data_IF_810452127190
#
_entry.id   IF_810452127190
#
_cell.length_a   1.000
_cell.length_b   1.000
_cell.length_c   1.000
_cell.angle_alpha   90.00
_cell.angle_beta   90.00
_cell.angle_gamma   90.00
#
_symmetry.space_group_name_H-M   'P 1'
#
loop_
_entity.id
_entity.type
_entity.pdbx_description
1 polymer ?
#
# COMPACT_ATOMS: atom_id res chain seq x y z
N UNK A 1 27.74 -41.76 -18.63
CA UNK A 1 28.37 -40.22 -17.98
C UNK A 1 27.94 -39.18 -19.10
N UNK A 2 27.05 -38.01 -18.98
CA UNK A 2 26.66 -37.14 -20.28
C UNK A 2 27.68 -36.42 -19.53
N UNK A 3 27.97 -35.56 -20.35
CA UNK A 3 28.94 -34.36 -20.48
C UNK A 3 27.90 -33.04 -20.06
N UNK A 4 27.98 -31.99 -19.31
CA UNK A 4 27.14 -31.05 -18.91
C UNK A 4 27.49 -30.02 -19.95
N UNK A 5 26.92 -29.44 -20.87
CA UNK A 5 27.11 -28.26 -22.08
C UNK A 5 27.78 -26.67 -21.20
N UNK A 6 28.54 -26.37 -21.88
CA UNK A 6 29.72 -25.26 -21.63
C UNK A 6 28.24 -23.66 -21.62
N UNK A 7 28.27 -23.10 -20.50
CA UNK A 7 27.88 -22.13 -19.76
C UNK A 7 27.93 -20.61 -21.13
N UNK A 8 27.25 -20.70 -22.21
CA UNK A 8 27.46 -19.38 -23.21
C UNK A 8 27.51 -18.23 -22.10
N UNK A 9 28.13 -17.17 -22.14
CA UNK A 9 28.33 -15.74 -21.56
C UNK A 9 27.70 -15.31 -22.46
N UNK A 10 26.48 -14.78 -22.48
CA UNK A 10 26.11 -13.58 -23.33
C UNK A 10 26.16 -12.43 -22.64
N UNK A 11 27.03 -11.74 -23.08
CA UNK A 11 27.12 -10.35 -23.01
C UNK A 11 26.56 -9.25 -23.59
N UNK A 12 25.47 -9.13 -22.76
CA UNK A 12 24.56 -7.91 -23.20
C UNK A 12 25.16 -6.44 -23.38
N UNK A 13 25.49 -6.41 -24.08
CA UNK A 13 25.68 -4.88 -24.10
C UNK A 13 24.86 -4.06 -24.05
N UNK A 14 24.98 -2.85 -23.20
CA UNK A 14 23.79 -1.84 -22.43
C UNK A 14 24.15 -1.28 -23.80
N UNK A 15 23.35 -0.47 -24.43
CA UNK A 15 23.07 0.63 -25.22
C UNK A 15 23.12 1.71 -24.40
N UNK A 16 23.85 2.56 -24.56
CA UNK A 16 24.01 3.93 -23.99
C UNK A 16 22.43 4.66 -23.90
N UNK A 17 22.10 4.84 -22.72
CA UNK A 17 20.69 5.74 -22.53
C UNK A 17 20.98 6.69 -23.33
N UNK A 18 19.44 6.93 -24.52
CA UNK A 18 19.96 8.38 -25.11
C UNK A 18 19.55 9.49 -24.58
N UNK A 19 21.00 10.41 -24.97
CA UNK A 19 20.96 11.68 -24.22
C UNK A 19 19.31 12.49 -24.10
N UNK A 20 19.53 12.58 -22.67
CA UNK A 20 17.50 13.55 -22.13
C UNK A 20 17.41 14.57 -22.98
N UNK A 21 16.35 14.22 -23.79
CA UNK A 21 15.24 15.98 -24.18
C UNK A 21 14.99 16.12 -22.93
N UNK A 22 15.30 16.51 -22.47
CA UNK A 22 14.66 17.98 -21.49
C UNK A 22 13.28 18.44 -21.84
N UNK A 23 12.25 17.64 -21.77
CA UNK A 23 11.24 18.15 -21.94
C UNK A 23 10.61 19.42 -21.01
N UNK A 24 10.76 20.52 -21.15
CA UNK A 24 10.21 21.71 -20.89
C UNK A 24 8.51 21.46 -20.28
N UNK A 25 8.62 20.95 -19.14
CA UNK A 25 7.28 20.88 -18.68
C UNK A 25 6.74 22.16 -18.42
N UNK A 26 5.63 22.10 -19.95
CA UNK A 26 4.75 23.55 -19.52
C UNK A 26 4.17 23.71 -18.46
N UNK A 27 4.03 24.50 -17.59
CA UNK A 27 3.55 24.44 -16.38
C UNK A 27 1.94 24.70 -16.80
N UNK A 28 1.04 23.70 -16.77
CA UNK A 28 -0.01 23.05 -16.76
C UNK A 28 -0.99 24.40 -15.73
N UNK A 29 -1.68 25.46 -15.78
CA UNK A 29 -2.73 26.38 -14.87
C UNK A 29 -3.09 25.13 -14.32
N UNK A 30 -2.87 25.05 -12.90
CA UNK A 30 -4.53 24.24 -11.88
C UNK A 30 -5.44 25.21 -12.73
N UNK A 31 -6.31 24.60 -12.69
CA UNK A 31 -7.63 24.72 -12.75
C UNK A 31 -8.52 25.60 -11.70
N UNK A 32 -8.81 27.06 -11.63
CA UNK A 32 -9.39 27.32 -10.55
C UNK A 32 -10.71 26.52 -9.93
N UNK A 33 -10.46 26.39 -8.77
CA UNK A 33 -11.17 25.23 -7.63
C UNK A 33 -12.21 26.71 -7.05
N UNK A 34 -13.22 26.12 -7.11
CA UNK A 34 -13.82 27.03 -5.66
C UNK A 34 -13.22 26.60 -4.34
N UNK A 35 -13.66 27.99 -3.32
CA UNK A 35 -13.11 27.80 -2.52
C UNK A 35 -13.60 26.92 -1.30
N UNK A 36 -13.43 26.30 -0.27
CA UNK A 36 -14.05 25.18 0.20
C UNK A 36 -15.13 25.86 1.30
N UNK A 37 -14.78 27.06 1.65
CA UNK A 37 -15.88 28.06 2.17
C UNK A 37 -17.23 27.85 1.49
N UNK A 38 -16.73 28.03 -0.05
CA UNK A 38 -18.18 28.29 -1.03
C UNK A 38 -19.46 27.93 -0.60
N UNK A 39 -19.58 26.38 0.11
CA UNK A 39 -21.05 25.97 0.06
C UNK A 39 -21.38 26.36 1.51
N UNK A 40 -20.90 27.01 2.08
CA UNK A 40 -21.07 27.73 3.38
C UNK A 40 -21.36 28.99 3.39
N UNK A 41 -21.62 29.55 2.53
CA UNK A 41 -21.89 31.26 2.74
C UNK A 41 -22.88 31.78 2.78
N UNK A 42 -24.05 30.94 3.02
CA UNK A 42 -25.22 31.43 3.78
C UNK A 42 -25.43 31.12 5.44
N UNK A 43 -24.42 29.79 6.07
CA UNK A 43 -24.48 29.68 7.17
C UNK A 43 -23.74 30.83 7.86
N UNK A 44 -22.89 31.89 6.65
CA UNK A 44 -21.90 32.68 7.73
C UNK A 44 -23.00 33.81 8.48
N UNK A 45 -22.57 34.51 9.22
CA UNK A 45 -23.39 35.75 9.89
C UNK A 45 -22.51 36.65 9.34
N UNK A 46 -22.56 37.79 8.31
CA UNK A 46 -21.74 39.05 8.44
C UNK A 46 -21.10 39.68 9.23
N UNK A 47 -21.91 39.41 10.80
CA UNK A 47 -21.46 40.66 11.69
C UNK A 47 -20.48 39.72 12.83
N UNK A 48 -21.01 38.55 13.05
CA UNK A 48 -20.09 37.50 13.62
C UNK A 48 -18.71 37.55 13.67
N UNK A 49 -18.04 37.23 14.51
CA UNK A 49 -16.31 36.71 14.73
C UNK A 49 -16.12 35.63 15.18
N UNK A 50 -15.84 34.79 14.05
CA UNK A 50 -14.95 33.33 13.91
C UNK A 50 -13.57 33.01 14.39
N UNK A 51 -13.45 32.05 15.26
CA UNK A 51 -12.45 32.02 15.71
C UNK A 51 -11.94 30.14 15.16
N UNK A 52 -10.58 30.08 14.66
CA UNK A 52 -10.46 29.11 14.50
C UNK A 52 -10.87 27.46 14.49
N UNK A 53 -11.31 27.36 15.46
CA UNK A 53 -12.77 26.32 15.84
C UNK A 53 -13.66 26.31 15.25
N UNK A 54 -14.26 27.30 15.53
CA UNK A 54 -15.65 27.55 14.43
C UNK A 54 -15.89 27.57 13.42
N UNK A 55 -14.25 28.02 12.71
CA UNK A 55 -14.24 27.84 10.98
C UNK A 55 -13.94 26.29 10.83
N UNK A 56 -13.29 25.95 11.94
CA UNK A 56 -12.97 24.08 11.58
C UNK A 56 -14.45 23.55 11.90
N UNK A 57 -15.25 24.05 12.59
CA UNK A 57 -16.45 23.22 12.72
C UNK A 57 -17.22 23.79 11.79
N UNK A 58 -17.56 24.66 11.29
CA UNK A 58 -18.38 25.51 9.98
C UNK A 58 -17.52 24.53 8.40
N UNK A 59 -16.53 23.46 8.48
CA UNK A 59 -16.22 23.06 7.17
C UNK A 59 -16.72 21.42 7.67
N UNK A 60 -16.62 20.94 8.54
CA UNK A 60 -16.86 19.61 8.95
C UNK A 60 -15.01 19.10 9.23
N UNK A 61 -14.32 20.04 9.61
CA UNK A 61 -12.60 19.56 9.43
C UNK A 61 -12.38 19.42 10.77
N UNK A 62 -11.05 19.03 11.03
CA UNK A 62 -10.26 18.74 12.06
C UNK A 62 -9.38 20.33 12.07
N UNK A 63 -9.46 20.83 13.11
CA UNK A 63 -8.44 22.27 13.49
C UNK A 63 -7.46 22.45 13.15
N UNK A 64 -6.49 21.11 13.15
CA UNK A 64 -5.28 21.04 12.69
C UNK A 64 -5.29 21.33 11.04
N UNK A 65 -6.05 20.80 10.28
CA UNK A 65 -6.50 20.46 9.34
C UNK A 65 -6.61 22.48 8.34
N UNK A 66 -7.59 23.03 9.46
CA UNK A 66 -7.77 24.76 8.97
C UNK A 66 -7.10 25.27 9.65
N UNK A 67 -6.01 25.66 10.33
CA UNK A 67 -4.59 25.41 10.50
C UNK A 67 -3.45 25.91 9.19
N UNK A 68 -3.50 24.61 8.78
CA UNK A 68 -2.94 24.56 7.41
C UNK A 68 -3.40 25.15 6.60
N UNK A 69 -4.79 25.46 6.53
CA UNK A 69 -5.20 26.02 5.41
C UNK A 69 -4.85 27.94 5.68
N UNK A 70 -5.11 28.09 6.76
CA UNK A 70 -4.15 29.57 7.17
C UNK A 70 -2.91 29.84 6.77
N UNK A 71 -1.69 28.92 7.37
CA UNK A 71 -0.39 28.87 7.08
C UNK A 71 -0.41 28.57 5.51
N UNK A 72 -0.78 28.46 4.71
CA UNK A 72 -0.98 28.22 3.18
C UNK A 72 -1.94 28.88 2.14
N UNK A 73 -2.00 30.37 2.80
CA UNK A 73 -2.84 31.15 2.55
C UNK A 73 -4.33 30.82 2.06
N UNK A 74 -5.06 30.17 2.72
CA UNK A 74 -6.28 29.69 1.88
C UNK A 74 -7.16 31.00 2.79
N UNK A 75 -6.82 30.91 3.97
CA UNK A 75 -7.42 31.73 4.99
C UNK A 75 -7.00 32.97 5.28
N UNK A 76 -6.88 34.07 4.01
CA UNK A 76 -5.96 34.79 4.57
C UNK A 76 -6.77 36.08 5.46
N UNK A 77 -5.55 37.43 5.98
CA UNK A 77 -6.28 38.11 6.74
C UNK A 77 -6.89 37.84 7.94
N UNK A 78 -6.84 36.74 8.17
CA UNK A 78 -6.52 36.31 9.98
C UNK A 78 -6.26 37.96 10.76
N UNK A 79 -6.92 37.99 12.08
CA UNK A 79 -6.38 38.84 13.33
C UNK A 79 -6.08 38.20 14.11
N UNK A 80 -4.97 38.01 14.49
CA UNK A 80 -4.33 37.12 16.07
C UNK A 80 -5.31 37.83 17.54
N UNK A 81 -5.72 37.57 17.74
CA UNK A 81 -6.86 37.67 19.45
C UNK A 81 -6.03 36.73 20.31
N UNK A 82 -6.10 37.45 21.36
CA UNK A 82 -5.94 36.55 22.90
C UNK A 82 -6.71 35.95 23.12
N UNK A 83 -6.60 34.35 22.95
CA UNK A 83 -7.47 33.47 23.81
C UNK A 83 -7.26 33.22 25.40
N UNK A 84 -9.19 33.36 25.61
CA UNK A 84 -9.45 32.95 26.79
C UNK A 84 -8.51 31.99 27.96
N UNK A 85 -7.97 31.17 27.60
CA UNK A 85 -7.33 30.22 28.44
C UNK A 85 -5.64 30.76 28.21
N UNK A 86 -5.26 31.91 27.52
CA UNK A 86 -3.99 31.93 27.45
C UNK A 86 -3.55 31.62 25.46
N UNK A 87 -2.28 32.16 25.07
CA UNK A 87 -1.68 32.31 23.68
C UNK A 87 -2.89 33.07 22.84
N UNK A 88 -2.28 33.18 21.50
CA UNK A 88 -3.37 33.71 20.31
C UNK A 88 -3.81 32.86 19.79
N UNK A 89 -4.93 33.27 18.93
CA UNK A 89 -5.61 32.68 17.97
C UNK A 89 -5.92 33.14 17.13
N UNK A 90 -6.03 32.57 15.97
CA UNK A 90 -6.47 32.99 14.57
C UNK A 90 -8.23 33.71 14.57
N UNK A 91 -8.37 34.75 14.14
CA UNK A 91 -10.17 34.99 13.94
C UNK A 91 -10.04 35.87 12.77
N UNK A 92 -11.39 35.56 12.19
CA UNK A 92 -11.93 36.47 10.91
C UNK A 92 -13.23 37.01 11.45
N UNK A 93 -13.81 37.85 10.86
CA UNK A 93 -15.10 38.39 11.13
C UNK A 93 -16.10 37.70 9.31
N UNK A 94 -17.23 36.84 9.91
CA UNK A 94 -17.90 36.75 8.39
C UNK A 94 -17.84 37.22 7.39
N UNK A 95 -18.59 39.03 7.45
CA UNK A 95 -17.83 39.50 6.54
C UNK A 95 -16.28 39.35 5.86
N UNK A 96 -15.57 38.95 6.00
CA UNK A 96 -14.08 38.46 5.56
C UNK A 96 -14.29 37.13 5.26
N UNK A 97 -14.92 35.97 5.78
CA UNK A 97 -15.41 34.60 5.52
C UNK A 97 -15.81 34.71 3.91
N UNK A 98 -17.00 35.06 3.43
CA UNK A 98 -17.71 35.55 3.08
C UNK A 98 -17.20 36.13 1.96
N UNK A 99 -16.51 37.11 2.17
CA UNK A 99 -15.26 37.62 0.47
C UNK A 99 -14.17 36.75 0.42
N UNK A 100 -13.52 35.50 1.32
CA UNK A 100 -12.63 34.69 0.99
C UNK A 100 -13.69 33.58 0.54
N UNK A 101 -14.81 32.96 0.68
CA UNK A 101 -15.44 32.10 0.36
C UNK A 101 -15.83 32.20 -1.36
N UNK A 102 -15.80 33.70 -1.83
CA UNK A 102 -16.29 34.14 -3.08
C UNK A 102 -15.02 34.23 -4.08
N UNK A 103 -14.27 33.94 -3.21
CA UNK A 103 -12.40 34.18 -4.12
C UNK A 103 -12.10 32.89 -4.86
N UNK A 104 -12.00 32.84 -5.84
CA UNK A 104 -10.91 31.53 -6.56
C UNK A 104 -10.06 31.01 -5.84
N UNK A 105 -9.63 30.13 -5.36
CA UNK A 105 -8.46 29.70 -4.40
C UNK A 105 -7.10 29.46 -5.38
N UNK A 106 -6.33 30.65 -5.71
CA UNK A 106 -5.34 29.61 -6.43
C UNK A 106 -3.59 29.38 -5.30
N UNK A 107 -3.72 28.09 -4.69
CA UNK A 107 -2.70 27.97 -3.85
C UNK A 107 -1.34 27.58 -4.97
N UNK A 108 -0.82 28.44 -4.45
CA UNK A 108 0.36 27.82 -5.36
C UNK A 108 1.69 26.88 -4.44
N UNK A 109 1.37 25.38 -4.85
CA UNK A 109 2.49 25.01 -3.76
C UNK A 109 3.72 24.90 -4.61
N UNK A 110 4.85 25.60 -4.03
CA UNK A 110 6.55 25.81 -4.48
C UNK A 110 6.72 24.54 -3.92
N UNK A 111 6.92 23.37 -4.96
CA UNK A 111 7.84 22.25 -5.27
C UNK A 111 9.36 22.14 -5.10
N UNK A 112 9.72 23.48 -5.51
CA UNK A 112 11.27 23.68 -5.28
C UNK A 112 11.40 23.97 -3.87
N UNK A 113 10.84 24.81 -3.10
CA UNK A 113 10.73 24.83 -1.81
C UNK A 113 10.98 23.83 -0.83
N UNK A 114 9.58 23.31 -1.15
CA UNK A 114 9.29 22.08 -0.14
C UNK A 114 9.11 20.56 -0.90
N UNK A 115 9.63 19.46 0.22
CA UNK A 115 9.53 17.93 -0.28
C UNK A 115 8.27 17.94 -1.09
N UNK A 116 8.11 16.87 -2.03
CA UNK A 116 6.97 16.54 -2.63
C UNK A 116 5.71 15.46 -1.15
N UNK A 117 6.65 15.08 -0.41
CA UNK A 117 6.25 14.58 1.18
C UNK A 117 5.40 15.88 1.80
N UNK A 118 5.83 16.38 1.74
CA UNK A 118 5.89 18.01 2.82
C UNK A 118 4.55 18.37 2.23
N UNK A 119 4.55 18.48 1.31
CA UNK A 119 3.55 19.18 -0.04
C UNK A 119 2.27 18.38 0.28
N UNK A 120 2.33 17.00 0.29
CA UNK A 120 1.10 16.81 0.10
C UNK A 120 0.39 16.51 1.55
N UNK A 121 1.13 16.45 2.88
CA UNK A 121 0.46 16.73 4.13
C UNK A 121 -0.35 18.36 4.08
N UNK A 122 0.50 19.02 3.18
CA UNK A 122 -0.60 20.03 3.18
C UNK A 122 -1.25 20.61 2.13
N UNK A 123 -1.69 19.44 1.38
CA UNK A 123 -3.21 19.53 0.47
C UNK A 123 -2.73 19.58 -0.53
N UNK A 124 -1.44 19.32 -1.46
CA UNK A 124 -1.58 19.08 -2.51
C UNK A 124 -1.17 17.80 -3.08
N UNK A 125 -2.13 17.40 -4.37
CA UNK A 125 -2.49 16.30 -4.09
C UNK A 125 -2.27 16.09 -5.85
N UNK A 126 -0.82 17.03 -6.56
CA UNK A 126 -0.52 16.48 -8.12
C UNK A 126 0.10 15.06 -7.94
N UNK A 127 0.44 14.41 -8.85
CA UNK A 127 0.90 13.08 -9.05
C UNK A 127 2.02 12.62 -8.43
N UNK A 128 2.54 13.57 -8.43
CA UNK A 128 4.40 13.65 -7.79
C UNK A 128 3.99 13.51 -6.33
N UNK A 129 3.19 14.80 -5.69
CA UNK A 129 3.09 14.37 -4.11
C UNK A 129 2.54 13.17 -3.61
N UNK A 130 1.82 12.48 -4.56
CA UNK A 130 0.57 11.67 -4.35
C UNK A 130 1.86 10.53 -4.17
N UNK A 131 2.38 10.35 -4.86
CA UNK A 131 3.56 9.01 -5.14
C UNK A 131 4.74 9.46 -4.09
N UNK A 132 5.50 10.41 -3.53
CA UNK A 132 5.86 10.62 -2.70
C UNK A 132 5.42 10.05 -1.45
N UNK A 133 4.45 10.39 -1.22
CA UNK A 133 3.59 10.04 -0.36
C UNK A 133 3.26 8.50 0.15
N UNK A 134 3.35 7.73 -1.11
CA UNK A 134 2.77 6.85 -1.12
C UNK A 134 3.95 5.75 -0.41
N UNK A 135 4.78 6.34 -1.38
CA UNK A 135 6.45 5.93 -0.83
C UNK A 135 6.94 5.94 0.19
N UNK A 136 6.65 7.31 0.77
CA UNK A 136 7.09 7.66 2.33
C UNK A 136 6.44 6.46 3.43
N UNK A 137 4.96 6.46 2.87
CA UNK A 137 4.40 5.41 3.55
C UNK A 137 4.26 3.66 3.69
N UNK A 138 4.67 3.59 2.62
CA UNK A 138 4.91 2.11 2.06
C UNK A 138 6.27 1.62 2.68
N UNK A 139 7.40 2.99 2.94
CA UNK A 139 9.00 2.43 3.09
C UNK A 139 8.83 2.43 5.21
N UNK A 140 7.98 3.27 5.60
CA UNK A 140 7.57 3.37 7.18
C UNK A 140 7.06 2.01 7.11
N UNK A 141 6.16 1.60 6.90
CA UNK A 141 4.95 0.11 7.12
C UNK A 141 5.99 -0.42 6.77
N UNK A 142 7.02 -1.19 6.23
CA UNK A 142 7.80 -1.93 5.86
C UNK A 142 9.05 -1.71 7.01
N UNK A 143 9.46 -0.71 7.13
CA UNK A 143 10.31 -0.45 8.16
C UNK A 143 9.99 -1.18 10.08
N UNK A 144 8.48 -1.31 10.43
CA UNK A 144 7.88 -1.33 11.34
C UNK A 144 7.70 -2.78 11.27
N UNK A 145 7.46 -3.25 9.92
CA UNK A 145 7.29 -4.65 9.84
C UNK A 145 8.27 -5.24 9.44
N UNK A 146 9.99 -5.02 9.31
CA UNK A 146 10.99 -5.50 10.07
C UNK A 146 11.16 -5.49 11.15
N UNK A 147 11.08 -4.48 11.68
CA UNK A 147 11.03 -4.23 13.57
C UNK A 147 10.22 -5.53 14.06
N UNK A 148 9.32 -5.44 13.94
CA UNK A 148 8.46 -6.93 14.04
C UNK A 148 8.39 -7.94 13.78
N UNK A 149 9.21 -8.38 12.79
CA UNK A 149 8.98 -9.36 12.41
C UNK A 149 10.85 -9.62 11.32
N UNK A 150 11.87 -9.85 12.15
CA UNK A 150 13.45 -9.23 12.11
C UNK A 150 13.11 -10.54 11.14
N UNK A 151 15.10 -10.63 10.86
CA UNK A 151 15.60 -11.67 10.57
C UNK A 151 15.26 -13.02 10.59
N UNK A 152 15.62 -12.78 12.37
CA UNK A 152 15.87 -13.67 13.12
C UNK A 152 14.89 -14.50 13.46
N UNK A 153 13.41 -14.00 13.69
CA UNK A 153 11.72 -14.56 13.39
C UNK A 153 11.94 -15.31 12.17
N UNK A 154 12.11 -14.77 11.36
CA UNK A 154 12.11 -15.59 9.98
C UNK A 154 13.32 -16.42 9.89
N UNK A 155 13.91 -16.70 10.16
CA UNK A 155 15.11 -17.51 9.90
C UNK A 155 14.11 -18.37 11.34
N UNK A 156 13.74 -18.79 11.81
CA UNK A 156 13.56 -19.28 12.98
C UNK A 156 12.00 -19.96 12.63
N UNK A 157 11.08 -19.16 12.15
CA UNK A 157 10.03 -19.41 11.18
C UNK A 157 10.02 -20.38 10.26
N UNK A 158 10.87 -20.45 9.30
CA UNK A 158 11.30 -21.37 8.33
C UNK A 158 11.55 -22.76 9.00
N UNK A 159 12.97 -22.12 9.97
CA UNK A 159 13.00 -24.15 10.23
C UNK A 159 11.69 -24.42 11.52
N UNK A 160 11.06 -24.12 11.91
CA UNK A 160 10.16 -24.80 12.62
C UNK A 160 9.13 -25.24 10.84
N UNK A 161 8.74 -24.52 10.16
CA UNK A 161 7.74 -24.71 9.09
C UNK A 161 8.46 -26.47 8.54
N UNK A 162 10.07 -25.91 8.11
CA UNK A 162 10.84 -27.10 7.43
C UNK A 162 10.54 -28.30 8.39
N UNK A 163 10.41 -28.07 9.82
CA UNK A 163 10.36 -28.95 10.58
C UNK A 163 8.79 -29.97 11.07
N UNK A 164 8.44 -29.50 9.62
CA UNK A 164 6.71 -29.83 9.46
C UNK A 164 5.76 -28.99 10.15
N UNK A 165 5.84 -28.15 10.99
CA UNK A 165 5.16 -27.26 12.36
C UNK A 165 3.94 -26.32 11.15
N UNK A 166 2.88 -26.44 11.29
CA UNK A 166 2.53 -25.33 10.17
C UNK A 166 2.49 -23.80 11.00
N UNK A 167 2.70 -23.27 9.82
CA UNK A 167 2.60 -22.34 9.67
C UNK A 167 1.97 -21.32 10.45
N UNK A 168 0.71 -21.65 11.08
CA UNK A 168 -0.02 -20.27 11.61
C UNK A 168 1.07 -20.96 13.10
N UNK A 169 1.26 -21.85 13.34
CA UNK A 169 1.18 -22.29 14.97
C UNK A 169 2.77 -21.91 14.84
N UNK A 170 4.06 -22.18 13.94
CA UNK A 170 5.04 -21.39 13.87
C UNK A 170 5.03 -20.41 14.29
N UNK A 171 3.95 -19.49 13.73
CA UNK A 171 3.86 -18.00 13.57
C UNK A 171 3.79 -17.40 15.26
N UNK A 172 2.94 -17.86 15.76
CA UNK A 172 2.69 -17.82 17.13
C UNK A 172 3.84 -18.11 17.78
N UNK A 173 4.70 -19.31 17.92
CA UNK A 173 5.71 -19.90 18.60
C UNK A 173 6.81 -18.61 18.19
N UNK A 174 7.21 -17.86 17.06
CA UNK A 174 7.81 -16.67 16.98
C UNK A 174 7.37 -15.28 17.28
N UNK A 175 6.01 -15.07 18.07
CA UNK A 175 5.21 -14.16 18.43
C UNK A 175 5.22 -13.22 17.36
N UNK A 176 4.74 -13.57 15.94
CA UNK A 176 4.30 -12.68 14.63
C UNK A 176 2.57 -13.41 14.57
N UNK A 177 1.62 -12.79 14.03
CA UNK A 177 0.68 -13.32 13.11
C UNK A 177 1.02 -13.68 11.70
N UNK A 178 0.14 -14.67 11.73
CA UNK A 178 0.06 -15.30 9.86
C UNK A 178 -0.34 -14.20 9.03
N UNK A 179 -0.86 -13.30 9.38
CA UNK A 179 -1.01 -11.92 8.73
C UNK A 179 0.11 -11.15 8.40
N UNK A 180 1.04 -11.13 9.14
CA UNK A 180 2.51 -10.69 9.04
C UNK A 180 3.31 -11.58 8.31
N UNK A 181 3.28 -12.82 8.27
CA UNK A 181 4.20 -13.86 7.66
C UNK A 181 3.77 -13.56 6.06
N UNK A 182 2.34 -13.75 5.65
CA UNK A 182 1.88 -13.97 4.21
C UNK A 182 2.02 -12.09 3.69
N UNK A 183 2.38 -11.24 4.38
CA UNK A 183 2.25 -9.60 4.63
C UNK A 183 3.77 -9.27 3.83
N UNK A 184 4.86 -10.35 4.50
CA UNK A 184 6.31 -10.52 4.03
C UNK A 184 6.01 -10.98 3.11
N UNK A 185 5.99 -12.10 3.00
CA UNK A 185 6.45 -12.82 1.58
C UNK A 185 5.43 -11.91 0.73
N UNK A 186 4.73 -11.26 0.73
CA UNK A 186 3.82 -10.35 -0.71
C UNK A 186 4.51 -10.19 -1.04
N UNK A 187 5.62 -9.13 -0.56
CA UNK A 187 6.56 -7.80 -0.73
C UNK A 187 8.37 -8.46 -0.98
N UNK A 188 8.77 -9.32 -0.09
CA UNK A 188 10.04 -10.30 0.37
C UNK A 188 10.24 -11.22 -0.65
N UNK A 189 10.62 -11.25 -2.32
CA UNK A 189 10.23 -12.56 -3.15
C UNK A 189 10.98 -13.33 -2.03
N UNK A 190 12.29 -13.23 -1.77
CA UNK A 190 13.48 -14.26 -1.44
C UNK A 190 12.61 -15.56 0.05
N UNK A 191 12.20 -14.23 0.87
CA UNK A 191 11.24 -14.93 2.09
C UNK A 191 10.21 -15.92 1.41
N UNK A 192 9.34 -15.60 0.38
CA UNK A 192 8.37 -15.55 -0.14
C UNK A 192 8.87 -17.19 -0.47
N UNK A 193 9.81 -17.47 -1.92
CA UNK A 193 10.49 -18.64 -2.16
C UNK A 193 10.91 -19.79 -0.75
N UNK A 194 11.68 -19.21 0.07
CA UNK A 194 12.60 -20.03 1.07
C UNK A 194 11.09 -20.03 1.92
N UNK A 195 9.74 -19.65 2.41
CA UNK A 195 8.30 -20.26 2.73
C UNK A 195 7.71 -21.53 2.44
N UNK A 196 7.86 -20.81 0.48
CA UNK A 196 7.53 -22.41 0.16
C UNK A 196 8.09 -23.37 0.18
N UNK A 197 9.74 -23.28 -0.15
CA UNK A 197 10.41 -24.56 0.22
C UNK A 197 10.20 -25.08 1.53
N UNK A 198 9.75 -24.53 2.56
CA UNK A 198 9.79 -24.86 3.89
C UNK A 198 8.60 -25.61 4.08
N UNK A 199 7.68 -25.10 3.48
CA UNK A 199 6.16 -25.18 2.98
C UNK A 199 5.81 -26.76 2.59
N UNK A 200 6.95 -27.12 1.54
CA UNK A 200 7.21 -28.41 0.67
C UNK A 200 7.10 -29.86 1.99
N UNK A 201 7.80 -29.24 3.07
CA UNK A 201 7.83 -30.35 4.23
C UNK A 201 6.59 -30.64 4.78
N UNK A 202 5.51 -30.00 5.02
CA UNK A 202 3.89 -30.02 4.99
C UNK A 202 3.30 -30.48 4.11
N UNK A 203 3.82 -31.30 3.08
CA UNK A 203 3.25 -32.28 2.27
C UNK A 203 3.06 -33.60 2.82
N UNK A 204 2.11 -33.66 2.74
CA UNK A 204 1.39 -35.26 3.47
C UNK A 204 1.93 -36.08 2.18
N UNK A 205 1.66 -35.96 1.26
CA UNK A 205 1.58 -36.86 -0.35
C UNK A 205 2.95 -36.89 -0.84
N UNK A 206 3.81 -36.21 -0.50
CA UNK A 206 4.91 -36.00 -1.02
C UNK A 206 4.68 -35.87 -2.57
N UNK A 207 6.17 -35.20 -3.41
CA UNK A 207 6.52 -34.20 -4.46
C UNK A 207 5.47 -35.17 -5.38
N UNK A 208 6.20 -36.27 -5.29
CA UNK A 208 6.09 -37.68 -6.55
C UNK A 208 4.21 -38.17 -6.58
N UNK A 209 3.82 -37.71 -5.45
CA UNK A 209 2.40 -38.76 -5.27
C UNK A 209 1.55 -38.23 -6.45
N UNK A 210 1.05 -39.13 -7.67
CA UNK A 210 0.52 -38.66 -8.66
C UNK A 210 -1.40 -37.87 -8.10
N UNK A 211 -1.48 -37.80 -6.55
CA UNK A 211 -2.65 -37.42 -6.07
C UNK A 211 -2.25 -36.00 -5.70
N UNK A 212 -0.94 -35.69 -5.31
CA UNK A 212 -0.58 -34.33 -5.30
C UNK A 212 -0.98 -33.72 -5.81
N UNK A 213 -1.35 -31.93 -5.81
CA UNK A 213 -2.08 -31.07 -6.28
C UNK A 213 -3.34 -31.23 -6.70
N UNK A 214 -4.24 -32.27 -6.66
CA UNK A 214 -5.43 -32.76 -7.29
C UNK A 214 -6.91 -32.23 -5.79
N UNK A 215 -7.78 -32.01 -5.95
CA UNK A 215 -8.92 -31.81 -5.65
C UNK A 215 -8.57 -32.65 -4.49
N UNK A 216 -9.25 -34.46 -4.72
CA UNK A 216 -9.16 -35.34 -3.65
C UNK A 216 -7.96 -35.32 -2.54
N UNK A 217 -6.48 -35.13 -3.01
CA UNK A 217 -5.30 -34.51 -2.86
C UNK A 217 -5.20 -33.26 -1.46
N UNK A 218 -6.12 -32.44 -2.00
CA UNK A 218 -6.31 -31.56 -1.00
C UNK A 218 -7.20 -31.37 0.09
N UNK A 219 -8.28 -31.86 -0.02
CA UNK A 219 -9.24 -32.05 1.33
C UNK A 219 -9.21 -33.08 2.23
N UNK A 220 -8.23 -33.88 1.91
CA UNK A 220 -8.02 -35.22 3.22
C UNK A 220 -9.26 -36.05 2.87
N UNK A 221 -8.95 -36.88 3.81
CA UNK A 221 -10.41 -37.76 4.13
C UNK A 221 -9.85 -38.57 5.49
N UNK A 222 -10.97 -37.59 6.22
CA UNK A 222 -10.85 -38.08 7.39
C UNK A 222 -11.96 -39.98 8.10
N UNK A 223 -12.34 -40.27 6.92
CA UNK A 223 -13.39 -41.39 6.60
C UNK A 223 -12.93 -42.15 5.76
N UNK A 224 -12.58 -43.68 5.84
CA UNK A 224 -12.87 -44.76 5.11
C UNK A 224 -11.55 -45.85 5.06
N UNK A 225 -11.59 -46.52 4.14
CA UNK A 225 -9.89 -47.67 4.40
C UNK A 225 -9.08 -46.99 4.72
N UNK A 226 -8.34 -45.76 4.05
CA UNK A 226 -6.93 -45.03 4.35
C UNK A 226 -7.37 -43.90 4.66
N UNK A 227 -7.72 -43.65 6.17
CA UNK A 227 -8.13 -42.05 6.22
C UNK A 227 -6.63 -41.07 6.41
N UNK A 228 -6.49 -40.23 5.36
CA UNK A 228 -5.65 -38.83 5.84
C UNK A 228 -6.10 -37.70 5.82
N UNK A 229 -5.24 -36.91 6.56
CA UNK A 229 -5.65 -35.48 6.83
C UNK A 229 -5.48 -34.08 5.57
N UNK A 230 -6.16 -33.64 5.34
CA UNK A 230 -6.01 -32.22 4.03
C UNK A 230 -4.65 -32.07 4.00
N UNK A 231 -3.98 -31.60 3.27
CA UNK A 231 -3.12 -30.95 2.40
C UNK A 231 -2.56 -29.47 3.78
N UNK A 232 -2.05 -29.76 3.53
CA UNK A 232 -1.90 -28.71 4.91
C UNK A 232 -0.72 -27.13 4.45
N UNK A 233 0.42 -27.66 3.70
CA UNK A 233 1.57 -27.00 2.17
C UNK A 233 0.57 -25.85 1.43
N UNK A 234 1.09 -25.13 2.12
CA UNK A 234 0.78 -23.67 1.42
C UNK A 234 1.20 -23.52 -0.43
N UNK A 235 2.48 -24.11 -0.43
CA UNK A 235 2.80 -23.73 -1.66
C UNK A 235 1.89 -24.51 -3.00
N UNK A 236 1.80 -25.90 -2.23
CA UNK A 236 0.41 -26.65 -3.10
C UNK A 236 -0.67 -25.80 -3.30
N UNK A 237 -1.44 -24.72 -2.62
CA UNK A 237 -2.09 -24.13 -2.71
C UNK A 237 -1.95 -23.02 -3.78
N UNK A 238 -0.68 -22.36 -3.73
CA UNK A 238 -0.62 -21.06 -4.35
C UNK A 238 -0.10 -21.79 -6.37
N UNK A 239 0.67 -22.82 -6.35
CA UNK A 239 0.61 -23.26 -6.97
C UNK A 239 -0.57 -24.03 -8.50
N UNK A 240 -1.55 -24.56 -7.57
CA UNK A 240 -2.74 -24.89 -7.46
C UNK A 240 -3.41 -23.55 -8.30
N UNK A 241 -3.75 -22.69 -7.45
CA UNK A 241 -4.17 -20.99 -7.17
C UNK A 241 -3.97 -20.52 -8.80
N UNK A 242 -2.52 -21.04 -9.50
CA UNK A 242 -1.86 -20.10 -10.37
C UNK A 242 -2.01 -21.01 -11.75
N UNK A 243 -2.39 -22.27 -11.69
CA UNK A 243 -2.54 -23.46 -12.90
C UNK A 243 -4.26 -23.12 -12.93
N UNK A 244 -4.86 -22.89 -12.13
CA UNK A 244 -6.39 -22.62 -12.02
C UNK A 244 -7.05 -21.26 -13.02
N UNK A 245 -5.67 -20.56 -12.20
CA UNK A 245 -6.21 -18.97 -13.47
C UNK A 245 -5.82 -19.03 -14.97
N UNK A 246 -4.12 -19.85 -14.74
CA UNK A 246 -3.85 -20.40 -16.45
C UNK A 246 -4.79 -21.18 -17.10
N UNK A 247 -5.56 -22.26 -16.42
CA UNK A 247 -6.52 -22.99 -16.90
C UNK A 247 -7.78 -22.01 -17.57
N UNK A 248 -7.94 -21.07 -16.30
CA UNK A 248 -9.32 -20.33 -16.84
C UNK A 248 -8.96 -19.48 -17.99
N UNK A 249 -7.40 -18.45 -17.90
CA UNK A 249 -7.04 -17.72 -19.05
C UNK A 249 -6.67 -18.64 -20.37
N UNK A 250 -6.72 -19.65 -20.64
CA UNK A 250 -6.35 -20.40 -21.31
C UNK A 250 -7.66 -20.33 -22.46
N UNK A 251 -7.37 -19.93 -24.00
CA UNK A 251 -8.62 -19.80 -24.65
C UNK A 251 -9.44 -21.40 -25.04
N UNK A 252 -10.43 -21.04 -25.28
CA UNK A 252 -11.39 -21.85 -25.18
C UNK A 252 -11.07 -23.44 -25.87
N UNK A 253 -10.71 -23.06 -27.09
CA UNK A 253 -9.90 -24.30 -28.21
C UNK A 253 -9.18 -24.99 -27.78
N UNK A 254 -8.09 -25.15 -26.58
CA UNK A 254 -7.20 -25.64 -26.10
C UNK A 254 -7.93 -26.34 -24.91
N UNK A 255 -8.99 -26.29 -24.36
CA UNK A 255 -9.74 -27.39 -23.06
C UNK A 255 -10.55 -28.50 -23.84
N UNK A 256 -10.94 -28.34 -24.82
CA UNK A 256 -11.22 -29.17 -26.13
C UNK A 256 -10.67 -30.60 -26.27
N UNK A 257 -9.22 -29.96 -26.63
CA UNK A 257 -8.14 -31.50 -26.61
C UNK A 257 -7.52 -31.80 -25.37
N UNK A 258 -7.57 -31.47 -24.31
CA UNK A 258 -7.02 -31.76 -23.03
C UNK A 258 -8.25 -32.48 -22.10
N UNK A 259 -9.52 -32.30 -22.84
CA UNK A 259 -10.57 -33.31 -22.31
C UNK A 259 -10.56 -34.80 -22.90
N UNK A 260 -10.68 -35.31 -23.93
CA UNK A 260 -9.80 -36.26 -24.81
C UNK A 260 -9.14 -37.82 -24.40
N UNK A 261 -8.33 -37.37 -23.53
CA UNK A 261 -7.33 -38.21 -22.88
C UNK A 261 -7.74 -39.01 -21.85
#
# INVERSE_FOLDING_TARGET
>A
MPRKPDATSVHHRLLPAPAGMERKEEKVPSPAQPHPLAPYVKQINPEEVYTLRQVAALLELAPTSVSGMVQHGWLPGSRMRPHTHGGRQHAWTGKQLIRIANRPVKVTYDHEKFSPATLYRVGCRCPVCVRAHSEDSLSRRRALAEDAFNVEKRTLLLDLVARQTPVAEAAEQVGVTTWQVYGRATWDAAFAESLDDAAWSLCVLGESDSRCSTAAGYRGWETGASPRPPCRGTGCREWRRGASQQERGAPADDRELAGRR
#
